data_IF_546407731896
#
_entry.id   IF_546407731896
#
_cell.length_a   1.000
_cell.length_b   1.000
_cell.length_c   1.000
_cell.angle_alpha   90.00
_cell.angle_beta   90.00
_cell.angle_gamma   90.00
#
_symmetry.space_group_name_H-M   'P 1'
#
loop_
_entity.id
_entity.type
_entity.pdbx_description
1 polymer ?
#
# COMPACT_ATOMS: atom_id res chain seq x y z
N UNK A 1 -26.66 -80.10 -5.55
CA UNK A 1 -26.00 -79.12 -5.03
C UNK A 1 -26.16 -77.72 -5.76
N UNK A 2 -26.46 -76.70 -4.75
CA UNK A 2 -27.02 -75.17 -5.27
C UNK A 2 -25.85 -74.40 -5.13
N UNK A 3 -25.71 -74.14 -6.11
CA UNK A 3 -24.61 -72.81 -6.03
C UNK A 3 -24.64 -71.05 -5.60
N UNK A 4 -24.88 -70.53 -4.84
CA UNK A 4 -24.88 -69.40 -4.40
C UNK A 4 -23.76 -68.72 -5.21
N UNK A 5 -24.84 -67.51 -5.85
CA UNK A 5 -23.57 -66.86 -6.47
C UNK A 5 -23.67 -65.41 -5.64
N UNK A 6 -22.26 -64.79 -5.42
CA UNK A 6 -22.47 -63.71 -4.68
C UNK A 6 -22.34 -62.47 -5.63
N UNK A 7 -22.83 -61.42 -5.58
CA UNK A 7 -23.07 -59.96 -6.05
C UNK A 7 -22.25 -59.31 -5.54
N UNK A 8 -20.89 -58.73 -6.00
CA UNK A 8 -20.27 -57.69 -5.91
C UNK A 8 -20.46 -56.43 -6.06
N UNK A 9 -21.18 -55.74 -5.47
CA UNK A 9 -21.34 -54.42 -5.54
C UNK A 9 -19.91 -53.54 -5.69
N UNK A 10 -19.43 -52.96 -6.84
CA UNK A 10 -18.71 -51.88 -6.47
C UNK A 10 -19.10 -50.54 -6.43
N UNK A 11 -19.13 -49.90 -5.62
CA UNK A 11 -19.21 -48.36 -5.14
C UNK A 11 -17.81 -48.02 -5.86
N UNK A 12 -18.27 -47.22 -6.68
CA UNK A 12 -17.80 -46.29 -7.72
C UNK A 12 -17.85 -44.92 -7.02
N UNK A 13 -17.07 -44.59 -6.47
CA UNK A 13 -16.80 -43.22 -5.47
C UNK A 13 -16.03 -42.26 -6.50
N UNK A 14 -16.84 -41.43 -6.80
CA UNK A 14 -16.19 -39.92 -7.77
C UNK A 14 -15.79 -39.14 -6.95
N UNK A 15 -14.43 -38.63 -7.17
CA UNK A 15 -13.89 -37.55 -6.29
C UNK A 15 -14.65 -36.35 -6.86
N UNK A 16 -15.57 -35.73 -6.25
CA UNK A 16 -16.12 -34.29 -6.47
C UNK A 16 -14.58 -33.33 -6.06
N UNK A 17 -13.97 -33.22 -7.33
CA UNK A 17 -13.07 -32.02 -7.75
C UNK A 17 -13.94 -31.21 -7.55
N UNK A 18 -14.13 -30.47 -6.17
CA UNK A 18 -14.23 -28.36 -6.21
C UNK A 18 -13.50 -28.28 -6.97
N UNK A 19 -13.26 -27.97 -8.01
CA UNK A 19 -12.57 -26.90 -8.59
C UNK A 19 -12.62 -25.76 -8.25
N UNK A 20 -11.45 -25.60 -7.30
CA UNK A 20 -11.20 -24.04 -6.43
C UNK A 20 -10.99 -22.88 -7.68
N UNK A 21 -12.20 -22.30 -7.70
CA UNK A 21 -12.30 -20.97 -8.56
C UNK A 21 -11.33 -20.16 -7.32
N UNK A 22 -9.60 -19.73 -7.66
CA UNK A 22 -9.06 -18.85 -7.50
C UNK A 22 -9.34 -17.75 -7.75
N UNK A 23 -10.68 -17.16 -6.99
CA UNK A 23 -11.09 -15.78 -7.03
C UNK A 23 -9.86 -14.94 -6.78
N UNK A 24 -9.32 -14.28 -7.16
CA UNK A 24 -8.60 -13.07 -7.43
C UNK A 24 -9.19 -11.99 -6.35
N UNK A 25 -9.15 -12.45 -5.11
CA UNK A 25 -10.05 -11.59 -4.21
C UNK A 25 -9.08 -10.42 -4.21
N UNK A 26 -9.82 -9.21 -4.75
CA UNK A 26 -8.97 -7.90 -4.04
C UNK A 26 -8.47 -7.20 -3.13
N UNK A 27 -7.39 -6.93 -3.00
CA UNK A 27 -6.52 -6.88 -1.74
C UNK A 27 -7.53 -6.09 -0.49
N UNK A 28 -8.54 -5.07 -1.32
CA UNK A 28 -9.11 -4.45 -0.53
C UNK A 28 -10.92 -5.33 0.14
N UNK A 29 -11.11 -6.24 -0.63
CA UNK A 29 -12.52 -7.30 -0.27
C UNK A 29 -12.07 -7.51 1.70
N UNK A 30 -10.90 -7.93 2.16
CA UNK A 30 -10.73 -7.75 3.67
C UNK A 30 -10.69 -6.60 4.21
N UNK A 31 -10.63 -5.30 3.84
CA UNK A 31 -10.85 -4.28 4.82
C UNK A 31 -11.87 -3.88 5.23
N UNK A 32 -12.26 -3.71 6.52
CA UNK A 32 -13.17 -3.31 6.73
C UNK A 32 -12.92 -1.60 7.96
N UNK A 33 -14.11 -0.57 7.37
CA UNK A 33 -13.74 0.59 8.61
C UNK A 33 -13.89 0.44 9.49
N UNK A 34 -13.34 0.77 10.45
CA UNK A 34 -12.93 0.55 12.49
C UNK A 34 -11.93 -0.75 12.20
N UNK A 35 -11.20 -1.28 11.42
CA UNK A 35 -10.51 -2.88 11.66
C UNK A 35 -8.70 -2.26 11.28
N UNK A 36 -7.55 -3.18 11.52
CA UNK A 36 -6.51 -2.70 11.22
C UNK A 36 -6.57 -2.64 9.76
N UNK A 37 -6.27 -1.68 8.91
CA UNK A 37 -6.23 -1.75 7.53
C UNK A 37 -4.65 -2.10 7.31
N UNK A 38 -3.83 -1.52 7.75
CA UNK A 38 -2.57 -2.07 7.51
C UNK A 38 -2.31 -3.88 7.66
N UNK A 39 -2.85 -4.50 8.82
CA UNK A 39 -3.02 -5.63 8.81
C UNK A 39 -4.06 -6.34 7.22
N UNK A 40 -4.52 -5.72 7.29
CA UNK A 40 -5.97 -6.85 6.07
C UNK A 40 -5.23 -6.51 4.69
N UNK A 41 -4.45 -5.26 4.38
CA UNK A 41 -3.90 -5.13 3.20
C UNK A 41 -2.25 -5.98 3.09
N UNK A 42 -1.50 -6.01 3.99
CA UNK A 42 -0.46 -6.51 3.92
C UNK A 42 0.07 -8.05 3.58
N UNK A 43 0.83 -8.16 2.73
CA UNK A 43 0.97 -9.63 1.95
C UNK A 43 -0.65 -9.61 0.83
N UNK A 44 -1.62 -8.43 0.86
CA UNK A 44 -2.97 -8.95 -0.57
C UNK A 44 -2.34 -8.86 -1.73
N UNK A 45 -3.16 -9.10 -2.72
CA UNK A 45 -2.89 -8.45 -4.00
C UNK A 45 -4.00 -7.70 -4.37
N UNK A 46 -3.12 -6.61 -4.87
CA UNK A 46 -3.96 -5.56 -5.60
C UNK A 46 -4.05 -6.27 -7.18
N UNK A 47 -5.45 -5.48 -7.62
CA UNK A 47 -5.82 -5.91 -9.15
C UNK A 47 -5.19 -5.02 -10.14
N UNK A 48 -5.60 -5.50 -11.53
CA UNK A 48 -4.57 -4.55 -12.57
C UNK A 48 -6.16 -3.91 -12.95
N UNK A 49 -6.89 -3.71 -11.90
CA UNK A 49 -8.22 -2.95 -12.88
C UNK A 49 -8.35 -1.68 -12.83
N UNK A 50 -9.26 -0.88 -13.52
CA UNK A 50 -8.83 0.48 -13.68
C UNK A 50 -9.61 0.95 -12.40
N UNK A 51 -9.00 1.77 -11.69
CA UNK A 51 -9.35 2.85 -10.47
C UNK A 51 -10.81 3.11 -9.88
N UNK A 52 -11.02 3.56 -11.12
CA UNK A 52 -12.37 3.84 -11.25
C UNK A 52 -13.32 2.32 -10.67
N UNK A 53 -12.77 1.41 -11.10
CA UNK A 53 -13.65 0.08 -10.86
C UNK A 53 -13.63 -0.17 -9.59
N UNK A 54 -12.15 -0.24 -9.24
CA UNK A 54 -12.07 -0.71 -7.79
C UNK A 54 -12.70 0.48 -6.96
N UNK A 55 -12.52 1.78 -7.13
CA UNK A 55 -13.52 2.87 -6.23
C UNK A 55 -15.21 2.03 -6.49
N UNK A 56 -15.60 1.82 -6.95
CA UNK A 56 -17.05 1.85 -7.42
C UNK A 56 -17.16 0.76 -6.51
N UNK A 57 -16.47 -0.64 -6.82
CA UNK A 57 -16.44 -1.65 -5.83
C UNK A 57 -16.41 -1.66 -4.16
N UNK A 58 -15.47 -0.68 -3.86
CA UNK A 58 -15.10 -0.51 -2.54
C UNK A 58 -15.48 0.74 -1.91
N UNK A 59 -16.99 1.74 -3.09
CA UNK A 59 -17.42 2.74 -1.89
C UNK A 59 -17.65 2.76 -0.58
N UNK A 60 -18.15 1.71 0.21
CA UNK A 60 -18.53 1.75 1.57
C UNK A 60 -17.59 1.59 2.26
N UNK A 61 -16.50 1.57 1.70
CA UNK A 61 -14.65 2.03 2.24
C UNK A 61 -14.62 3.72 1.75
N UNK A 62 -15.40 4.39 1.40
CA UNK A 62 -14.79 5.49 0.93
C UNK A 62 -13.39 5.90 -0.31
N UNK A 63 -13.03 4.55 -0.36
CA UNK A 63 -12.07 4.51 -1.18
C UNK A 63 -11.58 5.26 -2.87
N UNK A 64 -10.51 6.02 -2.41
CA UNK A 64 -10.02 7.08 -3.17
C UNK A 64 -8.64 6.88 -3.55
N UNK A 65 -8.40 6.77 -5.10
CA UNK A 65 -6.77 6.78 -5.21
C UNK A 65 -6.36 8.08 -4.97
N UNK A 66 -5.54 8.18 -4.26
CA UNK A 66 -4.49 9.46 -4.61
C UNK A 66 -3.23 9.73 -5.37
N UNK A 67 -3.24 8.52 -6.41
CA UNK A 67 -1.60 8.69 -7.20
C UNK A 67 -1.24 7.67 -6.80
N UNK A 68 0.07 7.55 -7.66
CA UNK A 68 1.35 6.50 -6.94
C UNK A 68 2.63 7.07 -7.82
N UNK A 69 3.45 6.66 -7.08
CA UNK A 69 5.22 7.00 -8.07
C UNK A 69 6.12 5.29 -7.90
N UNK A 70 6.78 5.53 -9.11
CA UNK A 70 7.86 4.02 -8.47
C UNK A 70 8.97 4.58 -8.04
N UNK A 71 9.48 3.64 -6.80
CA UNK A 71 10.67 4.03 -6.07
C UNK A 71 12.10 3.77 -6.90
N UNK A 72 11.52 1.64 -7.56
CA UNK A 72 12.66 1.39 -8.10
C UNK A 72 12.09 0.33 -9.61
N UNK A 73 12.78 0.01 -10.01
CA UNK A 73 12.36 -1.17 -10.86
C UNK A 73 11.07 -2.26 -10.56
N UNK A 74 10.96 -2.52 -9.31
CA UNK A 74 10.13 -3.24 -8.89
C UNK A 74 9.35 -2.79 -7.60
N UNK A 75 9.69 -1.50 -7.14
CA UNK A 75 8.69 -1.04 -5.83
C UNK A 75 7.71 0.19 -6.34
N UNK A 76 6.44 0.11 -6.25
CA UNK A 76 6.24 1.14 -6.60
C UNK A 76 5.18 1.54 -5.24
N UNK A 77 5.11 3.24 -4.64
CA UNK A 77 4.22 3.52 -3.94
C UNK A 77 3.03 3.89 -4.13
N UNK A 78 2.22 3.47 -3.84
CA UNK A 78 0.51 3.62 -4.78
C UNK A 78 -0.41 4.50 -3.20
N UNK A 79 -1.21 5.97 -3.37
CA UNK A 79 -1.40 6.34 -2.05
C UNK A 79 -2.89 6.19 -1.98
N UNK A 80 -3.55 5.76 -1.19
CA UNK A 80 -5.36 5.75 -1.32
C UNK A 80 -5.72 6.31 0.34
N UNK A 81 -7.06 7.11 -0.22
CA UNK A 81 -7.79 7.20 0.82
C UNK A 81 -8.60 5.92 0.99
N UNK A 82 -8.81 5.35 2.71
CA UNK A 82 -9.45 4.23 2.84
C UNK A 82 -9.94 4.78 4.25
N UNK A 83 -11.59 4.90 3.96
CA UNK A 83 -12.24 4.98 5.33
C UNK A 83 -12.33 6.27 6.14
N UNK A 84 -11.83 7.43 5.05
CA UNK A 84 -11.13 8.88 5.62
C UNK A 84 -9.97 8.59 5.86
N UNK A 85 -9.41 8.07 6.04
CA UNK A 85 -7.79 8.05 6.26
C UNK A 85 -6.82 7.46 5.14
N UNK A 86 -5.97 7.98 5.50
CA UNK A 86 -4.67 7.83 3.88
C UNK A 86 -3.79 6.89 4.48
N UNK A 87 -3.40 6.56 3.17
CA UNK A 87 -2.73 4.78 3.44
C UNK A 87 -1.28 5.24 2.17
N UNK A 88 0.20 5.28 2.84
CA UNK A 88 0.40 4.58 1.70
C UNK A 88 1.02 3.24 1.56
N UNK A 89 1.01 2.68 0.71
CA UNK A 89 1.30 0.84 0.35
C UNK A 89 2.63 1.28 -0.28
N UNK A 90 3.54 0.02 -0.27
CA UNK A 90 4.45 -0.46 -0.82
C UNK A 90 4.30 -1.43 -1.65
N UNK A 91 4.22 -1.48 -2.71
CA UNK A 91 3.88 -2.91 -3.53
C UNK A 91 5.30 -3.50 -4.69
N UNK A 92 5.19 -4.59 -4.42
CA UNK A 92 6.18 -5.11 -5.39
C UNK A 92 5.32 -6.59 -6.58
N UNK A 93 5.10 -6.24 -7.42
CA UNK A 93 4.48 -7.09 -8.15
C UNK A 93 3.39 -7.31 -8.09
N UNK A 94 2.02 -6.32 -8.14
CA UNK A 94 1.24 -6.37 -7.42
C UNK A 94 0.67 -7.00 -5.75
N UNK A 95 1.92 -7.44 -5.34
CA UNK A 95 1.73 -7.65 -4.14
C UNK A 95 2.17 -6.13 -2.79
N UNK A 96 0.65 -6.13 -1.77
CA UNK A 96 1.69 -5.34 -1.18
C UNK A 96 2.76 -5.65 0.19
N UNK A 97 4.10 -4.71 0.27
CA UNK A 97 5.08 -5.20 0.86
C UNK A 97 4.63 -4.43 2.70
N UNK A 98 4.46 -3.28 2.18
CA UNK A 98 4.21 -2.81 3.50
C UNK A 98 3.19 -1.62 3.73
N UNK A 99 2.42 -1.27 4.28
CA UNK A 99 1.37 -0.37 4.55
C UNK A 99 1.38 0.98 5.56
N UNK A 100 1.45 1.92 5.29
CA UNK A 100 1.96 3.58 6.09
C UNK A 100 0.83 4.35 6.27
N UNK A 101 -0.20 4.28 7.77
CA UNK A 101 -0.95 4.97 8.45
C UNK A 101 -0.26 6.39 7.86
N UNK A 102 -0.99 7.53 6.69
CA UNK A 102 0.14 8.37 6.40
C UNK A 102 -0.73 9.57 7.38
N UNK A 103 0.21 10.39 8.49
CA UNK A 103 -0.41 11.25 9.00
C UNK A 103 -1.18 12.38 8.47
N UNK A 104 -2.13 13.31 9.36
CA UNK A 104 -2.43 14.20 8.83
C UNK A 104 -1.49 15.28 8.18
N UNK A 105 -1.83 16.31 7.18
CA UNK A 105 -1.08 17.08 6.60
C UNK A 105 -2.35 18.19 6.09
N UNK A 106 -1.37 19.42 5.77
CA UNK A 106 -1.96 20.50 5.43
C UNK A 106 -1.13 21.73 4.54
N UNK A 107 -1.61 22.55 4.53
CA UNK A 107 -0.73 23.82 3.80
C UNK A 107 0.65 23.85 4.15
N UNK A 108 0.44 24.34 5.69
CA UNK A 108 1.30 24.79 6.59
C UNK A 108 2.31 23.38 6.88
N UNK A 109 2.03 22.41 6.99
CA UNK A 109 2.82 21.14 7.39
C UNK A 109 2.26 20.15 5.37
N UNK A 110 3.01 20.26 4.80
CA UNK A 110 2.78 19.71 3.65
C UNK A 110 3.23 18.41 3.49
N UNK A 111 2.24 17.03 2.46
CA UNK A 111 3.08 15.48 2.62
C UNK A 111 4.22 16.32 1.51
N UNK A 112 5.26 15.20 1.51
CA UNK A 112 6.38 15.34 0.53
C UNK A 112 6.63 13.67 0.65
N UNK A 113 7.39 13.71 -0.80
CA UNK A 113 8.13 12.22 -1.22
C UNK A 113 9.27 12.72 -2.17
N UNK A 114 10.70 12.38 -1.80
CA UNK A 114 11.88 13.23 -2.00
C UNK A 114 13.02 12.52 -1.53
N UNK A 115 14.42 13.86 -1.85
CA UNK A 115 15.64 13.02 -1.34
C UNK A 115 15.36 14.33 0.09
N UNK A 116 16.34 13.68 1.33
CA UNK A 116 16.35 13.89 2.28
C UNK A 116 17.69 14.41 2.89
N UNK A 117 18.20 15.57 3.66
CA UNK A 117 19.73 15.14 4.67
C UNK A 117 19.30 15.19 6.13
N UNK A 118 19.66 14.33 6.33
CA UNK A 118 20.33 14.69 8.01
C UNK A 118 21.78 15.17 8.54
N UNK A 119 21.67 16.14 8.98
CA UNK A 119 23.19 17.21 9.78
C UNK A 119 23.48 17.44 8.46
N UNK A 120 22.86 17.41 7.13
CA UNK A 120 23.99 17.61 6.05
C UNK A 120 24.65 16.73 5.07
N UNK A 121 24.34 15.76 5.85
CA UNK A 121 24.66 14.22 5.41
C UNK A 121 23.51 13.88 4.44
N UNK A 122 23.40 13.56 3.01
CA UNK A 122 22.32 12.86 2.55
C UNK A 122 21.71 11.60 3.33
N UNK A 123 20.95 11.19 3.21
CA UNK A 123 19.45 10.09 3.68
C UNK A 123 19.42 9.13 2.68
N UNK A 124 20.23 8.06 2.14
CA UNK A 124 20.41 7.51 1.47
C UNK A 124 18.61 6.98 1.27
N UNK A 125 18.19 6.56 -0.46
CA UNK A 125 16.97 6.35 -0.89
C UNK A 125 15.89 7.24 -0.78
N UNK A 126 14.98 6.94 -1.15
CA UNK A 126 13.39 7.72 -1.40
C UNK A 126 13.04 8.32 0.46
N UNK A 127 12.22 9.20 0.36
CA UNK A 127 12.06 9.60 1.93
C UNK A 127 10.33 10.41 1.79
N UNK A 128 9.34 9.94 2.17
CA UNK A 128 8.15 10.03 2.39
C UNK A 128 7.55 10.80 3.97
N UNK A 129 7.09 11.68 4.08
CA UNK A 129 6.75 12.40 5.31
C UNK A 129 5.82 13.79 5.64
N UNK A 130 5.82 14.42 6.56
CA UNK A 130 5.26 15.59 5.90
C UNK A 130 6.32 16.53 6.62
N UNK A 131 6.29 17.76 6.12
CA UNK A 131 7.53 18.88 6.26
C UNK A 131 6.71 19.66 6.90
N UNK A 132 7.23 20.77 7.75
CA UNK A 132 7.38 22.43 8.33
C UNK A 132 7.17 23.13 6.94
N UNK A 133 6.08 23.53 6.09
CA UNK A 133 6.62 24.99 5.29
C UNK A 133 7.06 26.03 5.98
N UNK A 134 8.43 26.37 5.59
CA UNK A 134 9.09 27.65 5.44
C UNK A 134 9.44 28.42 4.27
N UNK A 135 8.53 29.62 4.74
CA UNK A 135 8.26 30.22 2.95
C UNK A 135 10.08 30.81 2.84
N UNK A 136 9.95 30.74 1.10
CA UNK A 136 11.29 30.88 0.48
C UNK A 136 12.14 30.14 0.24
N UNK A 137 12.16 28.88 1.49
CA UNK A 137 13.39 27.70 1.85
C UNK A 137 13.16 26.74 0.69
N UNK A 138 13.86 26.31 0.17
CA UNK A 138 14.25 24.85 -0.63
C UNK A 138 14.27 24.20 0.02
N UNK A 139 14.99 23.93 1.26
CA UNK A 139 15.09 22.95 2.06
C UNK A 139 14.41 22.93 3.20
N UNK A 140 13.09 21.96 3.50
CA UNK A 140 12.28 22.11 4.83
C UNK A 140 12.23 21.07 6.03
N UNK A 141 12.46 21.51 7.12
CA UNK A 141 12.44 20.59 7.93
C UNK A 141 11.57 19.51 8.54
N UNK A 142 11.73 18.26 8.41
CA UNK A 142 10.81 17.04 8.62
C UNK A 142 10.13 17.33 10.03
N UNK A 143 8.67 17.21 10.01
CA UNK A 143 7.80 16.88 10.61
C UNK A 143 8.04 15.69 11.11
N UNK A 144 7.64 14.44 10.13
CA UNK A 144 8.17 13.55 10.53
C UNK A 144 8.02 12.86 9.35
N UNK A 145 8.77 11.71 9.07
CA UNK A 145 9.48 11.07 7.93
C UNK A 145 9.78 9.61 8.12
N UNK A 146 9.71 8.53 6.96
CA UNK A 146 10.32 7.38 6.80
C UNK A 146 10.72 7.48 5.56
N UNK A 147 12.37 6.36 5.40
CA UNK A 147 13.13 6.20 4.82
C UNK A 147 12.22 4.97 3.96
N UNK A 148 11.81 4.59 2.57
CA UNK A 148 11.60 3.94 1.67
C UNK A 148 12.65 2.99 2.02
N UNK A 149 12.96 1.45 2.31
CA UNK A 149 14.31 0.58 2.58
C UNK A 149 13.67 -0.41 1.26
N UNK A 150 14.37 0.01 0.52
CA UNK A 150 14.18 -1.52 -1.58
C UNK A 150 14.66 -1.95 -0.77
N UNK A 151 15.62 -2.56 -0.33
CA UNK A 151 15.80 -4.32 -0.24
C UNK A 151 14.95 -5.05 0.59
N UNK A 152 13.87 -4.20 2.06
CA UNK A 152 13.41 -5.13 3.13
C UNK A 152 11.85 -4.54 2.53
N UNK A 153 11.78 -3.75 1.46
CA UNK A 153 10.61 -3.00 0.87
C UNK A 153 9.39 -2.89 2.32
N UNK A 154 9.96 -1.76 3.20
CA UNK A 154 9.31 -1.13 4.06
C UNK A 154 9.63 0.34 4.38
N UNK A 155 8.60 1.01 5.32
CA UNK A 155 8.65 1.72 6.11
C UNK A 155 9.47 2.08 6.93
N UNK A 156 10.89 2.88 6.86
CA UNK A 156 11.61 2.87 7.76
C UNK A 156 11.80 4.41 8.69
N UNK A 157 11.08 4.47 9.98
CA UNK A 157 11.29 5.76 10.43
C UNK A 157 12.58 6.36 10.43
N UNK A 158 12.28 7.42 10.47
CA UNK A 158 13.51 8.70 10.42
C UNK A 158 13.60 9.40 11.93
N UNK A 159 14.46 9.56 12.31
CA UNK A 159 14.65 10.42 13.09
C UNK A 159 14.62 11.89 12.39
N UNK A 160 14.41 12.87 12.92
CA UNK A 160 13.69 14.12 12.27
C UNK A 160 14.69 15.16 13.23
N UNK A 161 15.24 15.03 13.85
CA UNK A 161 16.25 16.00 14.30
C UNK A 161 17.54 16.44 13.70
N UNK A 162 17.41 17.55 12.88
CA UNK A 162 18.34 17.81 12.13
C UNK A 162 17.82 17.12 10.21
N UNK A 163 17.13 16.24 10.12
CA UNK A 163 16.23 15.86 9.29
C UNK A 163 15.65 16.93 8.78
N UNK A 164 16.40 17.64 7.10
CA UNK A 164 15.91 18.64 6.12
C UNK A 164 15.16 17.76 4.84
N UNK A 165 14.48 18.00 3.84
CA UNK A 165 13.96 17.27 2.89
C UNK A 165 13.80 18.58 1.70
N UNK A 166 13.73 18.02 0.60
CA UNK A 166 13.95 18.96 -0.77
C UNK A 166 12.40 19.30 -0.78
N UNK A 167 12.10 20.65 -0.81
CA UNK A 167 10.70 20.90 -1.92
C UNK A 167 10.20 20.84 -2.63
N UNK A 168 10.87 20.19 -4.03
CA UNK A 168 10.40 19.80 -5.09
C UNK A 168 9.88 18.68 -4.72
N UNK A 169 9.85 18.15 -4.01
CA UNK A 169 8.97 16.31 -3.80
C UNK A 169 7.71 17.19 -2.82
N UNK A 170 7.51 17.98 -2.70
CA UNK A 170 5.45 18.23 -2.09
C UNK A 170 4.49 17.41 -3.36
N UNK A 171 3.71 17.09 -2.16
CA UNK A 171 2.89 16.59 -3.07
C UNK A 171 1.59 18.13 -2.89
N UNK A 172 1.40 18.45 -3.53
CA UNK A 172 0.12 19.75 -3.70
C UNK A 172 -1.39 18.56 -3.57
N UNK A 173 -2.36 18.92 -2.77
CA UNK A 173 -3.54 18.53 -2.84
C UNK A 173 -4.52 18.62 -4.52
N UNK A 174 -3.87 19.30 -5.40
CA UNK A 174 -4.21 19.33 -6.68
C UNK A 174 -4.04 18.15 -7.73
N UNK A 175 -2.65 17.39 -7.05
CA UNK A 175 -2.45 16.15 -8.16
C UNK A 175 -1.37 16.72 -8.64
N UNK A 176 -0.87 17.37 -8.69
CA UNK A 176 0.69 18.43 -9.74
C UNK A 176 1.68 17.32 -8.73
N UNK A 177 2.15 16.21 -9.31
CA UNK A 177 3.84 16.31 -9.48
C UNK A 177 4.37 17.34 -10.08
#
# INVERSE_FOLDING_TARGET
MKTKGTVTIFMLVLPLFCGSSICNADGFDSVRCGSDVRKALLGSTMTNEKVSVIEERHKDLGLKDLGGTEISDRLFLISWRICGEEYALLEDKGVVRDVLKFPKHSKDSPQFIGSCQSNGHDVPGTAIGVLKNEEGAEILPAVIAWKIDDKQMKFIKLQTEGLRCSRDGIITADGGL
#
